data_IF_300344848757
#
_entry.id   IF_300344848757
#
_cell.length_a   1.000
_cell.length_b   1.000
_cell.length_c   1.000
_cell.angle_alpha   90.00
_cell.angle_beta   90.00
_cell.angle_gamma   90.00
#
_symmetry.space_group_name_H-M   'P 1'
#
loop_
_entity.id
_entity.type
_entity.pdbx_description
1 polymer ?
#
# COMPACT_ATOMS: atom_id res chain seq x y z
N UNK A 1 -20.19 38.30 -31.12
CA UNK A 1 -18.59 37.04 -30.64
C UNK A 1 -19.01 37.39 -29.47
N UNK A 2 -19.10 36.76 -28.22
CA UNK A 2 -18.76 36.71 -27.22
C UNK A 2 -17.75 35.21 -26.63
N UNK A 3 -16.60 35.28 -26.61
CA UNK A 3 -16.18 34.14 -26.15
C UNK A 3 -15.92 33.39 -24.53
N UNK A 4 -17.30 32.12 -24.37
CA UNK A 4 -17.63 31.71 -23.44
C UNK A 4 -15.68 30.67 -23.06
N UNK A 5 -15.19 31.24 -22.15
CA UNK A 5 -14.02 30.67 -21.54
C UNK A 5 -14.43 29.68 -20.55
N UNK A 6 -14.84 28.95 -20.98
CA UNK A 6 -15.42 27.90 -19.86
C UNK A 6 -13.95 27.51 -19.03
N UNK A 7 -13.46 28.25 -18.14
CA UNK A 7 -12.10 27.73 -17.02
C UNK A 7 -12.75 26.69 -16.51
N UNK A 8 -11.96 25.40 -16.48
CA UNK A 8 -12.14 24.10 -15.90
C UNK A 8 -11.11 24.56 -14.68
N UNK A 9 -12.08 24.68 -13.00
CA UNK A 9 -11.14 24.90 -11.92
C UNK A 9 -10.95 23.66 -12.25
N UNK A 10 -9.68 23.70 -12.35
CA UNK A 10 -8.49 22.04 -12.10
C UNK A 10 -8.34 22.08 -10.41
N UNK A 11 -8.97 21.75 -9.95
CA UNK A 11 -8.71 21.72 -8.19
C UNK A 11 -7.49 21.46 -7.83
N UNK A 12 -6.60 21.75 -6.96
CA UNK A 12 -5.02 21.36 -7.27
C UNK A 12 -5.19 20.35 -6.21
N UNK A 13 -4.30 19.20 -6.21
CA UNK A 13 -4.05 17.88 -5.75
C UNK A 13 -3.80 18.15 -4.70
N UNK A 14 -5.13 18.30 -3.91
CA UNK A 14 -5.01 17.90 -2.38
C UNK A 14 -3.84 17.29 -1.36
N UNK A 15 -3.23 17.35 -0.48
CA UNK A 15 -2.06 16.29 0.23
C UNK A 15 -2.99 15.95 1.40
N UNK A 16 -3.72 14.71 1.51
CA UNK A 16 -4.61 14.42 2.50
C UNK A 16 -3.45 13.76 3.71
N UNK A 17 -2.69 13.67 3.40
CA UNK A 17 -1.71 12.94 4.54
C UNK A 17 -0.56 13.37 4.05
N UNK A 18 0.67 13.16 4.99
CA UNK A 18 2.11 12.98 4.15
C UNK A 18 2.64 11.83 5.39
N UNK A 19 2.96 10.84 4.92
CA UNK A 19 3.93 9.59 6.07
C UNK A 19 5.03 9.98 5.50
N UNK A 20 6.04 9.67 6.77
CA UNK A 20 7.44 9.33 7.36
C UNK A 20 7.82 8.45 7.75
N UNK A 21 8.39 7.28 6.91
CA UNK A 21 8.52 5.90 7.21
C UNK A 21 10.10 5.88 6.91
N UNK A 22 11.12 5.21 8.20
CA UNK A 22 11.93 5.10 8.13
C UNK A 22 12.66 4.12 8.08
N UNK A 23 14.18 3.77 7.01
CA UNK A 23 14.57 2.75 6.60
C UNK A 23 14.21 1.55 7.89
N UNK A 24 13.53 0.37 7.20
CA UNK A 24 13.23 -0.89 7.83
C UNK A 24 12.03 -0.93 8.34
N UNK A 25 10.90 -0.19 7.92
CA UNK A 25 9.77 0.11 8.29
C UNK A 25 9.02 -0.47 7.62
N UNK A 26 7.84 -0.75 7.50
CA UNK A 26 6.64 -1.30 6.71
C UNK A 26 5.58 -0.13 7.81
N UNK A 27 4.80 0.03 6.65
CA UNK A 27 3.73 0.84 7.36
C UNK A 27 2.11 0.37 6.14
N UNK A 28 0.97 0.36 7.07
CA UNK A 28 -0.37 0.39 6.16
C UNK A 28 -0.60 2.10 6.04
N UNK A 29 -0.94 2.14 4.47
CA UNK A 29 -1.46 2.71 4.26
C UNK A 29 -3.43 2.80 4.49
N UNK A 30 -3.78 3.93 5.25
CA UNK A 30 -5.35 4.22 5.19
C UNK A 30 -6.03 3.49 4.17
N UNK A 31 -7.23 2.74 4.08
CA UNK A 31 -8.20 2.20 3.55
C UNK A 31 -9.09 3.01 2.43
N UNK A 32 -8.46 2.90 1.55
CA UNK A 32 -9.51 3.51 0.42
C UNK A 32 -8.79 4.73 -0.04
N UNK A 33 -7.57 4.56 0.48
CA UNK A 33 -5.95 5.57 -0.36
C UNK A 33 -5.98 5.16 -1.67
N UNK A 34 -6.26 6.40 -3.06
CA UNK A 34 -6.43 6.29 -4.17
C UNK A 34 -5.48 6.74 -4.66
N UNK A 35 -4.34 7.09 -4.40
CA UNK A 35 -3.55 7.97 -4.94
C UNK A 35 -2.11 8.71 -4.03
N UNK A 36 -1.26 7.85 -4.48
CA UNK A 36 0.07 8.11 -3.42
C UNK A 36 1.22 8.91 -5.04
N UNK A 37 1.98 9.74 -4.10
CA UNK A 37 3.36 10.16 -4.38
C UNK A 37 4.45 10.41 -3.71
N UNK A 38 5.62 9.81 -4.35
CA UNK A 38 6.54 10.45 -3.51
C UNK A 38 7.58 11.11 -3.29
N UNK A 39 7.69 12.22 -2.45
CA UNK A 39 8.42 13.38 -2.16
C UNK A 39 10.12 12.69 -1.86
N UNK A 40 10.02 12.37 -1.20
CA UNK A 40 11.31 11.42 -1.09
C UNK A 40 11.82 10.37 -0.50
N UNK A 41 13.03 9.75 -1.03
CA UNK A 41 13.48 8.42 -0.90
C UNK A 41 12.84 7.71 -2.09
N UNK A 42 13.16 5.95 -2.16
CA UNK A 42 12.23 4.76 -2.67
C UNK A 42 10.99 4.42 -1.68
N UNK A 43 10.22 4.10 -2.54
CA UNK A 43 9.30 3.00 -1.99
C UNK A 43 8.96 2.18 -2.55
N UNK A 44 8.51 0.67 -1.50
CA UNK A 44 8.21 -0.46 -2.05
C UNK A 44 6.80 -0.07 -1.86
N UNK A 45 5.99 -0.43 -2.63
CA UNK A 45 4.34 -0.49 -2.32
C UNK A 45 3.27 -1.71 -3.07
N UNK A 46 3.43 -2.58 -1.70
CA UNK A 46 2.36 -3.61 -1.95
C UNK A 46 0.61 -3.27 -2.00
N UNK A 47 0.10 -3.98 -2.96
CA UNK A 47 -1.54 -4.08 -2.82
C UNK A 47 -2.27 -4.87 -3.67
N UNK A 48 -3.02 -5.83 -3.35
CA UNK A 48 -3.84 -6.76 -4.02
C UNK A 48 -2.95 -7.22 -5.13
N UNK A 49 -2.24 -8.16 -4.99
CA UNK A 49 -1.27 -9.07 -5.85
C UNK A 49 -0.61 -8.04 -7.00
N UNK A 50 -0.36 -6.79 -6.61
CA UNK A 50 0.58 -5.84 -7.49
C UNK A 50 1.64 -5.17 -6.57
N UNK A 51 3.26 -5.20 -6.88
CA UNK A 51 4.26 -4.58 -6.13
C UNK A 51 4.70 -3.77 -7.17
N UNK A 52 4.97 -2.69 -6.76
CA UNK A 52 4.95 -1.50 -7.54
C UNK A 52 6.34 -0.88 -6.63
N UNK A 53 7.78 -0.79 -7.06
CA UNK A 53 8.96 0.09 -6.99
C UNK A 53 8.01 2.13 -7.41
N UNK A 54 8.57 2.52 -6.59
CA UNK A 54 8.32 4.41 -6.77
C UNK A 54 9.79 4.88 -6.23
N UNK A 55 9.67 5.95 -7.32
CA UNK A 55 11.11 6.96 -6.73
C UNK A 55 10.30 8.07 -6.79
N UNK A 56 11.31 9.02 -6.14
CA UNK A 56 10.84 10.50 -5.84
C UNK A 56 10.39 11.11 -7.39
N UNK A 57 8.90 12.38 -6.79
CA UNK A 57 8.61 12.54 -7.85
C UNK A 57 6.87 11.50 -8.70
N UNK A 58 7.54 10.07 -8.43
CA UNK A 58 6.63 9.14 -9.21
C UNK A 58 5.55 8.75 -8.34
N UNK A 59 4.44 9.09 -9.32
CA UNK A 59 3.01 8.70 -8.88
C UNK A 59 2.24 7.49 -8.62
N UNK A 60 1.32 6.83 -8.21
CA UNK A 60 0.48 5.69 -8.76
C UNK A 60 -0.92 6.09 -8.13
N UNK A 61 -1.96 5.69 -8.91
CA UNK A 61 -2.87 5.07 -8.46
C UNK A 61 -2.85 3.77 -8.07
N UNK A 62 -3.57 4.18 -6.77
CA UNK A 62 -4.20 2.78 -6.07
C UNK A 62 -5.72 2.50 -6.59
N UNK A 63 -5.85 0.87 -6.70
CA UNK A 63 -7.27 0.57 -6.45
C UNK A 63 -7.83 0.73 -5.30
N UNK A 64 -9.22 1.51 -5.31
CA UNK A 64 -10.17 1.37 -4.16
C UNK A 64 -10.09 0.11 -3.24
N UNK A 65 -9.48 -0.37 -2.52
CA UNK A 65 -9.54 -1.86 -1.58
C UNK A 65 -10.18 -1.36 -0.79
N UNK A 66 -10.79 -2.14 0.40
CA UNK A 66 -11.07 -2.23 1.70
C UNK A 66 -9.91 -2.91 2.69
N UNK A 67 -8.95 -3.40 1.79
CA UNK A 67 -7.40 -3.38 2.18
C UNK A 67 -6.71 -2.29 2.14
N UNK A 68 -5.84 -2.01 3.19
CA UNK A 68 -4.96 -1.32 3.08
C UNK A 68 -3.59 -1.67 2.48
N UNK A 69 -3.25 -0.82 1.46
CA UNK A 69 -1.70 -0.82 1.08
C UNK A 69 -0.70 -1.11 2.05
N UNK A 70 0.11 -1.70 2.01
CA UNK A 70 1.68 -2.08 2.66
C UNK A 70 2.88 -1.07 2.07
N UNK A 71 3.46 -0.06 2.48
CA UNK A 71 4.51 0.38 2.07
C UNK A 71 5.57 0.24 2.72
N UNK A 72 6.89 -0.10 2.22
CA UNK A 72 8.02 0.43 3.15
C UNK A 72 9.51 1.11 2.30
N UNK A 73 10.30 1.85 2.95
CA UNK A 73 11.56 2.30 2.12
C UNK A 73 12.40 1.72 1.47
N UNK A 74 12.91 1.41 0.25
CA UNK A 74 13.76 0.99 0.06
C UNK A 74 15.07 1.14 0.28
N UNK A 75 15.72 0.88 0.41
CA UNK A 75 17.51 1.18 0.91
C UNK A 75 17.46 2.13 2.62
N UNK A 76 18.49 2.43 2.47
CA UNK A 76 18.69 3.16 3.96
C UNK A 76 18.46 4.87 4.23
N UNK A 77 17.45 5.43 2.93
CA UNK A 77 16.79 6.78 3.05
C UNK A 77 15.10 6.75 3.20
N UNK A 78 14.92 8.05 4.32
CA UNK A 78 14.07 7.87 5.04
C UNK A 78 12.78 8.30 3.83
N UNK A 79 11.95 7.56 3.38
CA UNK A 79 10.78 7.63 2.39
C UNK A 79 9.96 8.91 3.30
N UNK A 80 9.58 9.89 2.41
CA UNK A 80 8.08 10.70 2.46
C UNK A 80 7.46 10.80 1.30
N UNK A 81 6.00 9.49 1.60
CA UNK A 81 4.89 9.68 1.00
C UNK A 81 4.12 10.24 1.19
N UNK A 82 3.28 11.14 -0.08
CA UNK A 82 1.94 11.53 0.27
C UNK A 82 0.57 11.23 0.11
N UNK A 83 -0.17 10.95 0.78
CA UNK A 83 -1.49 10.39 0.01
C UNK A 83 -2.55 11.45 -0.51
N UNK A 84 -2.47 11.54 -2.02
CA UNK A 84 -3.13 12.94 -2.33
C UNK A 84 -4.57 12.40 -2.49
N UNK A 85 -6.04 13.28 -2.52
CA UNK A 85 -7.43 13.71 -2.99
C UNK A 85 -7.37 13.86 -4.19
N UNK A 86 -7.66 13.47 -5.01
CA UNK A 86 -8.10 13.53 -6.40
C UNK A 86 -9.81 14.64 -6.65
N UNK A 87 -9.85 15.66 -7.15
CA UNK A 87 -11.27 15.96 -7.65
C UNK A 87 -11.90 15.12 -8.12
N UNK A 88 -12.97 14.33 -7.25
CA UNK A 88 -14.01 13.44 -8.14
C UNK A 88 -14.64 14.14 -9.24
N UNK A 89 -14.70 14.26 -10.34
CA UNK A 89 -15.69 14.97 -11.22
C UNK A 89 -17.16 14.09 -10.69
N UNK A 90 -18.04 14.67 -10.22
CA UNK A 90 -19.74 14.13 -9.90
C UNK A 90 -20.23 13.52 -8.22
N UNK A 91 -20.20 14.45 -7.53
CA UNK A 91 -21.35 14.35 -6.65
C UNK A 91 -21.43 12.96 -5.27
N UNK A 92 -20.78 13.86 -4.27
CA UNK A 92 -21.48 13.58 -2.86
C UNK A 92 -20.09 14.18 -1.82
N UNK A 93 -20.82 15.04 -1.18
CA UNK A 93 -19.57 15.81 -0.04
C UNK A 93 -19.39 14.26 0.90
N UNK A 94 -18.84 13.63 0.86
CA UNK A 94 -18.04 12.51 1.86
C UNK A 94 -16.79 12.77 1.87
N UNK A 95 -16.20 13.75 2.88
CA UNK A 95 -14.69 14.13 3.37
C UNK A 95 -14.66 12.10 3.47
N UNK A 96 -13.71 11.34 3.05
CA UNK A 96 -13.22 10.00 3.07
C UNK A 96 -12.70 10.10 5.09
N UNK A 97 -12.86 9.99 5.78
CA UNK A 97 -12.35 9.52 6.87
C UNK A 97 -11.01 8.79 6.79
N UNK A 98 -10.16 9.47 6.52
CA UNK A 98 -8.88 9.12 6.30
C UNK A 98 -8.04 8.34 7.62
N UNK A 99 -8.58 7.38 7.97
CA UNK A 99 -8.36 6.57 9.28
C UNK A 99 -7.03 6.13 9.29
N UNK A 100 -6.22 6.84 10.03
CA UNK A 100 -4.49 7.28 10.55
C UNK A 100 -3.88 5.71 9.56
N UNK A 101 -2.53 6.55 9.18
CA UNK A 101 -1.62 5.16 8.65
C UNK A 101 -1.56 4.30 10.37
N UNK A 102 -1.16 2.95 10.16
CA UNK A 102 -0.88 2.52 10.97
C UNK A 102 0.63 1.46 10.60
N UNK A 103 1.59 1.31 11.70
CA UNK A 103 2.81 0.47 12.12
C UNK A 103 1.92 -0.86 11.75
N UNK A 104 2.64 -1.75 10.67
CA UNK A 104 2.50 -3.21 10.86
C UNK A 104 3.02 -4.05 12.17
N UNK A 105 2.11 -4.85 12.70
CA UNK A 105 2.09 -5.74 13.98
C UNK A 105 3.94 -5.92 14.13
N UNK A 106 4.90 -5.87 14.90
CA UNK A 106 5.76 -6.19 15.73
C UNK A 106 6.45 -7.11 15.30
N UNK A 107 5.70 -8.13 14.95
CA UNK A 107 5.99 -9.70 14.19
C UNK A 107 6.25 -9.54 12.92
N UNK A 108 5.76 -8.70 11.74
CA UNK A 108 6.16 -8.84 10.61
C UNK A 108 6.93 -7.47 10.67
N UNK A 109 7.03 -6.49 11.25
CA UNK A 109 8.42 -5.73 11.50
C UNK A 109 9.60 -6.32 11.87
N UNK A 110 9.56 -7.52 12.77
CA UNK A 110 11.11 -7.83 13.32
C UNK A 110 11.15 -8.96 12.06
N UNK A 111 10.29 -9.62 11.04
CA UNK A 111 10.85 -10.00 9.96
C UNK A 111 11.32 -9.47 8.64
N UNK A 112 10.84 -8.30 8.77
CA UNK A 112 11.61 -7.42 7.91
C UNK A 112 12.76 -6.99 8.33
N UNK A 113 12.72 -6.80 9.29
CA UNK A 113 14.44 -6.74 9.67
C UNK A 113 15.52 -7.79 9.28
N UNK A 114 15.09 -8.77 9.35
CA UNK A 114 15.71 -10.44 9.26
C UNK A 114 14.54 -11.22 8.15
N UNK A 115 14.59 -10.01 6.74
CA UNK A 115 13.80 -11.41 5.81
C UNK A 115 14.44 -12.56 5.53
N UNK A 116 13.77 -14.12 6.17
CA UNK A 116 13.86 -15.43 6.45
C UNK A 116 14.10 -15.34 4.78
N UNK A 117 15.16 -16.19 4.25
CA UNK A 117 14.93 -16.90 2.96
C UNK A 117 14.28 -18.06 2.72
N UNK A 118 13.14 -18.53 4.13
CA UNK A 118 12.68 -20.09 3.67
C UNK A 118 10.98 -19.19 3.56
N UNK A 119 10.62 -20.07 2.49
CA UNK A 119 9.09 -19.49 2.45
C UNK A 119 8.56 -20.62 3.60
N UNK A 120 9.02 -21.62 4.43
CA UNK A 120 7.82 -21.99 5.91
C UNK A 120 7.81 -20.77 7.12
N UNK A 121 8.51 -20.11 6.75
CA UNK A 121 9.05 -18.63 7.58
C UNK A 121 7.76 -17.80 7.27
N UNK A 122 7.68 -17.28 6.59
CA UNK A 122 6.81 -16.49 5.48
C UNK A 122 5.24 -17.21 5.77
N UNK A 123 5.08 -18.39 5.70
CA UNK A 123 4.02 -18.66 5.77
C UNK A 123 3.61 -19.01 6.94
N UNK A 124 4.22 -19.92 7.94
CA UNK A 124 4.30 -19.58 9.21
C UNK A 124 3.86 -17.80 9.73
N UNK A 125 4.28 -17.29 9.21
CA UNK A 125 4.11 -15.26 9.83
C UNK A 125 2.87 -15.42 9.13
N UNK A 126 2.32 -15.50 7.92
CA UNK A 126 1.16 -15.35 7.36
C UNK A 126 -0.09 -15.99 8.47
N UNK A 127 0.21 -17.21 9.03
CA UNK A 127 -0.60 -17.71 10.01
C UNK A 127 -1.17 -16.51 11.61
N UNK A 128 0.12 -15.98 11.84
CA UNK A 128 0.09 -14.96 12.97
C UNK A 128 -0.10 -13.94 12.45
N UNK A 129 -0.02 -13.24 11.88
CA UNK A 129 -0.26 -11.89 11.75
C UNK A 129 -2.01 -11.38 11.50
N UNK A 130 -2.53 -10.94 12.38
CA UNK A 130 -3.99 -10.47 12.71
C UNK A 130 -4.29 -9.72 11.45
N UNK A 131 -3.17 -8.97 10.82
CA UNK A 131 -4.25 -7.56 9.48
C UNK A 131 -4.06 -8.60 8.10
N UNK A 132 -5.27 -8.71 7.57
CA UNK A 132 -5.52 -9.55 6.67
C UNK A 132 -4.83 -8.80 5.11
N UNK A 133 -4.23 -8.07 5.18
CA UNK A 133 -3.05 -7.55 4.62
C UNK A 133 -1.58 -7.52 4.81
N UNK A 134 -1.01 -7.66 6.07
CA UNK A 134 -0.06 -8.19 6.53
C UNK A 134 -0.12 -10.18 5.60
N UNK A 135 -1.22 -10.50 6.48
CA UNK A 135 -0.80 -11.89 6.03
C UNK A 135 -1.15 -12.18 4.43
N UNK A 136 -1.65 -11.38 4.02
CA UNK A 136 -1.27 -11.30 2.34
C UNK A 136 0.31 -11.26 1.90
N UNK A 137 0.77 -10.15 2.30
CA UNK A 137 1.99 -9.73 2.14
C UNK A 137 2.88 -10.75 2.17
N UNK A 138 2.56 -11.25 3.89
CA UNK A 138 3.60 -12.63 4.23
C UNK A 138 3.12 -13.74 3.34
N UNK A 139 2.19 -13.87 2.70
CA UNK A 139 2.23 -15.09 1.57
C UNK A 139 2.60 -14.60 -0.10
N UNK A 140 2.66 -13.87 -0.13
CA UNK A 140 3.12 -13.42 -1.61
C UNK A 140 4.80 -13.17 -1.27
N UNK A 141 5.54 -12.99 -0.13
CA UNK A 141 6.77 -12.94 -0.45
C UNK A 141 7.20 -14.39 -0.26
N UNK A 142 6.50 -15.15 0.63
CA UNK A 142 6.77 -17.30 0.33
C UNK A 142 6.59 -17.15 -1.32
N UNK A 143 5.75 -16.60 -1.78
CA UNK A 143 5.49 -16.91 -3.41
C UNK A 143 7.27 -16.43 -3.97
N UNK A 144 7.39 -15.27 -3.97
CA UNK A 144 8.68 -14.93 -4.28
C UNK A 144 9.78 -15.15 -4.10
N UNK A 145 10.13 -15.87 -3.10
CA UNK A 145 10.73 -17.46 -2.17
C UNK A 145 10.56 -18.42 -3.29
N UNK A 146 9.47 -18.89 -3.09
CA UNK A 146 9.00 -20.39 -4.09
C UNK A 146 7.94 -20.02 -4.64
N UNK A 147 8.12 -19.50 -5.80
CA UNK A 147 7.02 -19.27 -6.98
C UNK A 147 6.08 -20.80 -7.67
N UNK A 148 6.74 -22.07 -7.18
CA UNK A 148 5.60 -23.17 -7.13
C UNK A 148 4.70 -23.64 -5.58
N UNK A 149 5.15 -22.27 -4.46
CA UNK A 149 4.16 -22.73 -3.37
C UNK A 149 3.04 -22.80 -3.30
N UNK A 150 2.27 -24.38 -2.88
CA UNK A 150 0.85 -24.46 -3.47
C UNK A 150 -0.08 -23.80 -2.39
N UNK A 151 1.01 -23.71 -0.98
CA UNK A 151 0.05 -23.78 0.55
C UNK A 151 -0.03 -22.09 0.03
N UNK A 152 1.00 -21.13 -0.26
CA UNK A 152 0.54 -19.65 -0.48
C UNK A 152 -0.18 -19.50 -1.78
N UNK A 153 -0.80 -20.51 -2.29
CA UNK A 153 -1.49 -19.99 -3.89
C UNK A 153 -2.94 -20.44 -3.25
N UNK A 154 -2.42 -21.58 -2.07
CA UNK A 154 -4.44 -21.69 -2.03
C UNK A 154 -5.02 -20.83 -0.71
N UNK A 155 -4.06 -20.46 -0.13
CA UNK A 155 -4.43 -19.62 1.12
C UNK A 155 -4.35 -17.93 0.56
N UNK A 156 -3.96 -17.44 -0.55
CA UNK A 156 -4.17 -16.38 -1.21
C UNK A 156 -5.72 -16.72 -2.12
N UNK A 157 -6.20 -17.65 -2.67
CA UNK A 157 -7.19 -17.76 -3.62
C UNK A 157 -8.30 -18.09 -2.20
N UNK A 158 -7.67 -18.59 -1.10
CA UNK A 158 -9.00 -18.66 -0.44
C UNK A 158 -9.60 -17.25 0.34
N UNK A 159 -8.22 -16.23 0.43
CA UNK A 159 -8.44 -15.37 1.01
C UNK A 159 -9.20 -14.45 -0.09
N UNK A 160 -9.12 -14.73 -1.34
CA UNK A 160 -9.80 -13.97 -2.64
C UNK A 160 -11.26 -14.42 -2.79
N UNK A 161 -11.14 -15.44 -1.94
CA UNK A 161 -12.93 -16.37 -2.23
C UNK A 161 -13.60 -15.38 -1.03
N UNK A 162 -12.89 -14.77 0.01
CA UNK A 162 -13.72 -14.40 1.64
C UNK A 162 -14.16 -12.81 1.24
N UNK A 163 -13.90 -12.49 -0.07
CA UNK A 163 -13.91 -10.88 -0.14
C UNK A 163 -15.37 -10.79 -1.01
N UNK A 164 -16.04 -12.15 -1.53
CA UNK A 164 -17.23 -12.06 -2.22
C UNK A 164 -18.30 -11.60 -1.21
#
# INVERSE_FOLDING_TARGET
MSLSFTTRIINPTEVLMRLVAYPGEAYRLPAGTRHVRIQNGHAWLSLQGRDVVLGPGERTALNTSAEAAIVSPLGNAMLVLEVLNEPQTKTTLQRPTVTGTAKISPLLAEALRQPSNLEADWLWLAEHVTHRAERRFCLRYALFINPRSQAARQALAEMARSIS
#
